data_IF_237907805498
#
_entry.id   IF_237907805498
#
_cell.length_a   1.000
_cell.length_b   1.000
_cell.length_c   1.000
_cell.angle_alpha   90.00
_cell.angle_beta   90.00
_cell.angle_gamma   90.00
#
_symmetry.space_group_name_H-M   'P 1'
#
loop_
_entity.id
_entity.type
_entity.pdbx_description
1 polymer ?
#
# COMPACT_ATOMS: atom_id res chain seq x y z
N UNK A 1 -5.29 -3.99 -49.85
CA UNK A 1 -3.91 -4.81 -48.70
C UNK A 1 -5.01 -4.73 -47.11
N UNK A 2 -4.99 -5.53 -46.92
CA UNK A 2 -6.20 -5.70 -45.54
C UNK A 2 -5.07 -5.87 -44.82
N UNK A 3 -4.78 -5.24 -43.62
CA UNK A 3 -3.85 -5.63 -42.64
C UNK A 3 -4.79 -5.97 -41.22
N UNK A 4 -4.15 -7.46 -41.60
CA UNK A 4 -5.13 -8.71 -40.41
C UNK A 4 -4.37 -8.29 -38.84
N UNK A 5 -5.44 -8.71 -37.97
CA UNK A 5 -5.45 -8.24 -36.40
C UNK A 5 -4.27 -8.84 -36.05
N UNK A 6 -3.51 -7.95 -34.93
CA UNK A 6 -1.99 -8.20 -34.40
C UNK A 6 -2.04 -10.05 -34.09
N UNK A 7 -1.20 -10.56 -34.52
CA UNK A 7 -1.44 -11.94 -34.53
C UNK A 7 -0.20 -11.19 -32.99
N UNK A 8 -0.70 -12.30 -31.83
CA UNK A 8 -0.18 -12.09 -30.62
C UNK A 8 1.20 -11.97 -30.72
N UNK A 9 2.14 -10.85 -30.71
CA UNK A 9 3.22 -10.00 -30.41
C UNK A 9 4.11 -11.35 -29.32
N UNK A 10 4.45 -12.44 -29.71
CA UNK A 10 5.70 -13.18 -29.32
C UNK A 10 6.06 -13.37 -27.88
N UNK A 11 5.27 -14.06 -27.05
CA UNK A 11 5.82 -15.08 -25.97
C UNK A 11 6.46 -15.98 -26.71
N UNK A 12 7.40 -15.64 -27.79
CA UNK A 12 8.11 -16.90 -27.96
C UNK A 12 9.03 -17.06 -29.15
N UNK A 13 9.06 -15.65 -29.85
CA UNK A 13 10.01 -15.84 -31.15
C UNK A 13 11.38 -14.87 -31.01
N UNK A 14 11.99 -14.34 -29.84
CA UNK A 14 12.79 -13.54 -29.82
C UNK A 14 13.94 -13.91 -28.37
N UNK A 15 13.74 -14.58 -27.43
CA UNK A 15 14.83 -14.63 -26.42
C UNK A 15 14.81 -16.52 -26.55
N UNK A 16 15.79 -17.23 -26.46
CA UNK A 16 16.28 -18.18 -26.06
C UNK A 16 16.48 -18.11 -24.96
N UNK A 17 16.04 -19.38 -24.24
CA UNK A 17 15.98 -19.44 -22.76
C UNK A 17 17.52 -19.45 -22.41
N UNK A 18 18.70 -19.36 -22.60
CA UNK A 18 19.86 -19.18 -22.52
C UNK A 18 20.53 -17.31 -22.27
N UNK A 19 19.52 -16.33 -22.86
CA UNK A 19 19.33 -15.15 -22.93
C UNK A 19 18.37 -14.14 -21.72
N UNK A 20 17.67 -15.25 -22.19
CA UNK A 20 16.65 -14.90 -20.11
C UNK A 20 17.14 -15.53 -19.42
N UNK A 21 18.33 -16.58 -19.59
CA UNK A 21 18.85 -16.80 -18.17
C UNK A 21 19.85 -15.65 -18.28
N UNK A 22 20.96 -15.33 -18.99
CA UNK A 22 21.89 -14.34 -18.95
C UNK A 22 21.36 -12.86 -18.99
N UNK A 23 20.20 -12.76 -19.15
CA UNK A 23 19.21 -11.15 -18.86
C UNK A 23 19.07 -11.25 -17.06
N UNK A 24 18.81 -12.23 -16.69
CA UNK A 24 18.32 -12.84 -15.14
C UNK A 24 20.05 -12.67 -14.62
N UNK A 25 20.69 -13.54 -14.82
CA UNK A 25 22.47 -12.99 -13.96
C UNK A 25 23.14 -11.79 -14.31
N UNK A 26 23.10 -11.10 -15.35
CA UNK A 26 23.77 -9.72 -15.64
C UNK A 26 22.72 -8.52 -14.32
N UNK A 27 21.45 -9.25 -13.73
CA UNK A 27 21.20 -8.32 -12.29
C UNK A 27 21.46 -8.68 -11.05
N UNK A 28 22.50 -9.35 -11.15
CA UNK A 28 23.01 -9.85 -9.79
C UNK A 28 24.26 -9.23 -9.75
N UNK A 29 25.16 -8.43 -10.25
CA UNK A 29 26.26 -8.15 -10.11
C UNK A 29 26.62 -6.96 -10.21
N UNK A 30 25.91 -6.03 -9.75
CA UNK A 30 25.85 -4.04 -9.86
C UNK A 30 25.91 -3.89 -8.90
N UNK A 31 27.21 -3.12 -8.83
CA UNK A 31 27.90 -2.43 -7.59
C UNK A 31 26.89 -1.26 -6.99
N UNK A 32 27.54 -1.33 -5.50
CA UNK A 32 26.99 -1.01 -4.28
C UNK A 32 27.57 0.36 -4.10
N UNK A 33 26.10 1.36 -4.33
CA UNK A 33 25.61 2.24 -3.73
C UNK A 33 23.96 2.25 -3.34
N UNK A 34 24.01 2.73 -1.99
CA UNK A 34 22.38 2.75 -1.37
C UNK A 34 21.23 3.43 -1.91
N UNK A 35 21.01 2.72 -2.85
CA UNK A 35 19.38 2.86 -3.51
C UNK A 35 18.95 1.84 -4.22
N UNK A 36 17.39 1.42 -3.67
CA UNK A 36 16.53 0.29 -3.93
C UNK A 36 16.54 0.24 -5.47
N UNK A 37 17.35 -0.88 -6.25
CA UNK A 37 16.75 -1.49 -7.49
C UNK A 37 15.68 -2.15 -7.48
N UNK A 38 14.43 -1.46 -8.22
CA UNK A 38 13.62 -2.42 -8.95
C UNK A 38 14.05 -2.94 -10.18
N UNK A 39 15.30 -3.95 -9.83
CA UNK A 39 15.34 -4.43 -11.10
C UNK A 39 14.39 -4.77 -11.70
N UNK A 40 13.46 -4.60 -13.09
CA UNK A 40 13.24 -4.94 -14.18
C UNK A 40 14.47 -5.42 -14.52
N UNK A 41 14.21 -6.94 -14.80
CA UNK A 41 15.62 -7.94 -15.40
C UNK A 41 15.33 -7.55 -17.13
N UNK A 42 17.05 -6.39 -16.87
CA UNK A 42 17.96 -6.74 -18.26
C UNK A 42 16.89 -6.37 -19.78
N UNK A 43 16.42 -5.42 -19.86
CA UNK A 43 15.95 -4.53 -21.13
C UNK A 43 16.08 -3.14 -20.93
N UNK A 44 15.61 -2.45 -19.79
CA UNK A 44 15.59 -1.45 -19.58
C UNK A 44 17.15 -0.75 -19.08
N UNK A 45 17.47 0.16 -19.55
CA UNK A 45 18.23 0.98 -18.45
C UNK A 45 17.45 1.76 -17.23
N UNK A 46 17.14 1.29 -16.26
CA UNK A 46 16.32 0.92 -15.42
C UNK A 46 16.40 2.43 -14.71
N UNK A 47 15.56 3.34 -14.59
CA UNK A 47 15.51 4.56 -14.31
C UNK A 47 14.99 3.68 -13.00
N UNK A 48 15.83 4.12 -11.82
CA UNK A 48 15.58 3.82 -10.25
C UNK A 48 14.59 4.79 -10.18
N UNK A 49 14.32 4.26 -8.90
CA UNK A 49 13.43 4.71 -8.15
C UNK A 49 13.84 5.74 -7.51
N UNK A 50 13.93 6.96 -7.39
CA UNK A 50 14.50 7.89 -6.41
C UNK A 50 13.43 7.91 -4.79
N UNK A 51 14.37 8.15 -3.99
CA UNK A 51 13.76 8.81 -2.93
C UNK A 51 13.39 9.99 -3.49
N UNK A 52 12.53 10.40 -2.59
CA UNK A 52 11.39 11.88 -2.79
C UNK A 52 10.13 11.35 -4.11
N UNK A 53 10.28 10.42 -4.76
CA UNK A 53 9.37 9.90 -5.47
C UNK A 53 8.28 9.25 -5.20
N UNK A 54 7.20 9.67 -6.06
CA UNK A 54 6.09 9.15 -5.84
C UNK A 54 5.55 8.06 -6.74
N UNK A 55 5.41 6.59 -6.62
CA UNK A 55 4.89 5.66 -7.88
C UNK A 55 3.61 5.10 -7.30
N UNK A 56 3.14 5.18 -8.68
CA UNK A 56 1.73 4.56 -8.86
C UNK A 56 1.88 3.00 -9.52
N UNK A 57 1.40 2.01 -9.06
CA UNK A 57 1.41 0.66 -9.39
C UNK A 57 0.21 0.11 -9.71
N UNK A 58 -0.40 0.10 -10.76
CA UNK A 58 -1.80 -0.41 -10.69
C UNK A 58 -2.01 -1.67 -11.43
N UNK A 59 -2.95 -2.21 -11.63
CA UNK A 59 -3.21 -3.60 -11.74
C UNK A 59 -3.18 -4.90 -10.89
N UNK A 60 -2.32 -5.82 -11.56
CA UNK A 60 -2.07 -7.16 -10.61
C UNK A 60 -0.16 -7.08 -9.81
N UNK A 61 -0.18 -5.96 -8.81
CA UNK A 61 1.05 -5.87 -8.84
C UNK A 61 1.27 -5.55 -6.93
N UNK A 62 0.11 -6.28 -6.17
CA UNK A 62 0.55 -6.23 -5.10
C UNK A 62 1.51 -6.76 -4.33
N UNK A 63 2.35 -7.66 -5.02
CA UNK A 63 3.80 -7.75 -4.94
C UNK A 63 5.18 -6.64 -4.88
N UNK A 64 4.63 -5.91 -5.46
CA UNK A 64 5.41 -4.92 -6.12
C UNK A 64 6.03 -4.03 -4.65
N UNK A 65 4.93 -3.61 -4.26
CA UNK A 65 5.13 -3.01 -2.63
C UNK A 65 5.87 -3.44 -2.01
N UNK A 66 5.25 -4.80 -1.74
CA UNK A 66 6.09 -5.90 -0.70
C UNK A 66 7.53 -6.38 -1.00
N UNK A 67 8.21 -6.44 -1.98
CA UNK A 67 9.28 -6.53 -2.39
C UNK A 67 9.99 -5.15 -2.53
N UNK A 68 9.85 -4.06 -2.80
CA UNK A 68 10.20 -2.97 -2.40
C UNK A 68 10.62 -2.51 -1.12
N UNK A 69 9.78 -2.54 -0.23
CA UNK A 69 9.90 -2.89 1.36
C UNK A 69 10.63 -3.58 1.46
N UNK A 70 10.72 -4.63 1.39
CA UNK A 70 12.48 -5.63 1.68
C UNK A 70 13.28 -4.92 0.61
N UNK A 71 13.22 -4.75 -0.26
CA UNK A 71 14.86 -3.64 -0.31
C UNK A 71 15.34 -2.97 -0.13
N UNK A 72 13.75 -1.84 0.63
CA UNK A 72 14.19 -0.73 1.65
C UNK A 72 14.88 -1.01 2.65
N UNK A 73 14.70 -2.26 3.49
CA UNK A 73 14.57 -2.99 4.45
C UNK A 73 16.06 -3.20 4.57
N UNK A 74 16.46 -3.48 3.38
CA UNK A 74 18.06 -4.13 3.65
C UNK A 74 18.76 -2.67 3.47
N UNK A 75 18.63 -1.83 2.42
CA UNK A 75 19.14 -0.72 2.49
C UNK A 75 19.25 0.18 3.13
N UNK A 76 18.44 0.44 3.99
CA UNK A 76 18.28 1.09 5.15
C UNK A 76 18.68 -0.19 6.46
N UNK A 77 19.39 -0.26 7.50
CA UNK A 77 18.95 -1.35 8.14
C UNK A 77 18.44 -0.42 9.78
N UNK A 78 18.35 0.81 9.85
CA UNK A 78 17.94 1.63 10.96
C UNK A 78 16.56 2.48 10.39
N UNK A 79 16.30 2.56 9.35
CA UNK A 79 15.24 3.08 8.57
C UNK A 79 13.89 2.21 8.73
N UNK A 80 12.86 2.96 9.46
CA UNK A 80 11.38 2.74 9.07
C UNK A 80 10.68 2.71 8.28
N UNK A 81 9.87 1.81 7.93
CA UNK A 81 8.48 1.37 6.68
C UNK A 81 7.40 1.75 7.43
N UNK A 82 6.68 2.19 7.05
CA UNK A 82 4.76 2.41 6.71
C UNK A 82 4.23 1.69 5.43
N UNK A 83 3.17 1.26 6.50
CA UNK A 83 2.29 1.04 5.48
C UNK A 83 0.57 1.02 5.64
N UNK A 84 0.54 1.77 4.83
CA UNK A 84 -1.51 1.85 5.08
C UNK A 84 -2.02 1.05 4.34
N UNK A 85 -2.77 0.36 5.18
CA UNK A 85 -3.80 -0.99 4.56
C UNK A 85 -4.90 -0.42 5.00
N UNK A 86 -5.84 0.04 3.12
CA UNK A 86 -7.04 0.12 3.75
C UNK A 86 -7.79 -1.21 3.54
N UNK A 87 -7.63 -2.17 3.49
CA UNK A 87 -8.02 -3.70 2.71
C UNK A 87 -8.08 -4.48 3.28
N UNK A 88 -6.77 -4.98 4.41
CA UNK A 88 -7.00 -5.56 5.50
C UNK A 88 -6.15 -6.79 4.69
N UNK A 89 -5.90 -6.44 3.79
CA UNK A 89 -5.05 -7.66 3.09
C UNK A 89 -3.18 -8.21 3.07
N UNK A 90 -2.65 -6.92 3.42
CA UNK A 90 -1.25 -6.68 3.35
C UNK A 90 -0.71 -8.09 3.89
N UNK A 91 -0.16 -8.73 3.02
CA UNK A 91 0.64 -9.68 2.82
C UNK A 91 1.92 -9.55 3.70
N UNK A 92 1.68 -9.99 5.27
CA UNK A 92 2.81 -9.91 5.84
C UNK A 92 3.74 -11.08 5.88
N UNK A 93 3.08 -12.25 5.65
CA UNK A 93 4.20 -13.30 5.43
C UNK A 93 4.70 -13.63 4.46
N UNK A 94 4.48 -12.70 3.15
CA UNK A 94 4.73 -12.90 2.37
C UNK A 94 6.17 -12.23 2.34
N UNK A 95 6.47 -10.94 2.80
CA UNK A 95 7.10 -10.24 3.28
C UNK A 95 8.26 -10.72 4.04
N UNK A 96 7.51 -11.56 4.84
CA UNK A 96 8.54 -12.45 6.19
C UNK A 96 9.18 -13.38 5.26
N UNK A 97 8.53 -14.30 4.24
CA UNK A 97 9.05 -15.31 3.22
C UNK A 97 10.29 -14.95 2.71
N UNK A 98 10.03 -13.55 1.96
CA UNK A 98 10.79 -12.87 0.88
C UNK A 98 11.97 -12.31 1.77
N UNK A 99 11.82 -11.89 3.14
CA UNK A 99 13.56 -11.26 3.86
C UNK A 99 14.20 -12.70 4.28
N UNK A 100 13.31 -13.76 4.63
CA UNK A 100 14.59 -14.93 4.49
C UNK A 100 15.10 -15.37 3.84
N UNK A 101 14.45 -15.51 2.46
CA UNK A 101 14.85 -16.15 1.54
C UNK A 101 16.14 -15.08 0.31
N UNK A 102 16.13 -14.09 1.28
CA UNK A 102 17.17 -12.75 1.04
C UNK A 102 18.06 -12.81 1.59
N UNK A 103 18.14 -13.02 3.21
CA UNK A 103 19.03 -13.67 4.35
C UNK A 103 19.93 -14.57 4.14
N UNK A 104 18.93 -15.96 3.37
CA UNK A 104 19.65 -17.04 2.97
C UNK A 104 20.57 -16.69 1.94
N UNK A 105 20.16 -15.64 1.13
CA UNK A 105 20.61 -15.80 0.02
C UNK A 105 22.44 -14.86 0.17
N UNK A 106 22.64 -13.89 1.11
CA UNK A 106 23.53 -13.26 1.44
C UNK A 106 24.07 -14.09 2.13
N UNK A 107 23.85 -15.16 2.83
CA UNK A 107 24.92 -16.10 3.54
C UNK A 107 25.17 -16.01 5.58
N UNK A 108 23.67 -15.51 5.57
CA UNK A 108 23.82 -15.33 7.12
C UNK A 108 23.75 -16.85 7.54
N UNK A 109 24.21 -16.91 8.44
CA UNK A 109 24.14 -18.74 9.28
C UNK A 109 23.14 -19.14 8.83
N UNK A 110 23.04 -20.84 8.63
CA UNK A 110 21.89 -21.16 8.84
C UNK A 110 21.55 -21.62 10.43
N UNK A 111 20.15 -21.61 10.35
CA UNK A 111 19.91 -21.56 11.96
C UNK A 111 18.96 -20.18 12.53
N UNK A 112 18.74 -20.51 13.77
CA UNK A 112 17.52 -19.50 14.17
C UNK A 112 18.01 -18.16 14.29
N UNK A 113 19.10 -17.64 14.17
CA UNK A 113 19.60 -16.60 13.25
C UNK A 113 18.72 -15.76 12.38
N UNK A 114 18.81 -16.29 11.34
CA UNK A 114 17.97 -15.87 10.12
C UNK A 114 16.92 -15.71 10.45
N UNK A 115 16.04 -16.70 11.55
CA UNK A 115 14.65 -16.15 11.55
C UNK A 115 14.58 -14.87 12.15
N UNK A 116 15.31 -14.97 13.42
CA UNK A 116 15.26 -13.61 14.44
C UNK A 116 15.89 -12.17 13.74
N UNK A 117 16.53 -12.30 12.39
CA UNK A 117 17.11 -11.13 11.81
C UNK A 117 15.84 -10.89 10.73
N UNK A 118 15.06 -11.71 10.33
CA UNK A 118 13.70 -11.19 9.37
C UNK A 118 12.79 -10.32 10.48
N UNK A 119 12.47 -11.37 11.36
CA UNK A 119 11.39 -10.64 12.46
C UNK A 119 11.97 -9.84 12.95
N UNK A 120 13.17 -8.91 13.07
CA UNK A 120 13.50 -7.70 13.49
C UNK A 120 13.80 -6.80 12.35
N UNK A 121 14.11 -6.95 11.48
CA UNK A 121 13.51 -6.31 10.19
C UNK A 121 12.02 -5.93 9.83
N UNK A 122 11.16 -7.14 10.52
CA UNK A 122 9.75 -6.88 10.38
C UNK A 122 8.65 -5.63 11.68
N UNK A 123 9.93 -6.07 12.49
CA UNK A 123 9.46 -4.92 13.72
C UNK A 123 9.80 -3.40 13.33
N UNK A 124 10.78 -3.03 12.35
CA UNK A 124 10.43 -2.05 11.32
C UNK A 124 9.79 -1.38 10.97
N UNK A 125 8.69 -2.03 10.57
CA UNK A 125 7.53 -2.13 9.56
C UNK A 125 6.39 -1.60 10.07
N UNK A 126 5.73 -0.46 10.16
CA UNK A 126 4.97 0.18 11.22
C UNK A 126 3.26 0.08 10.12
N UNK A 127 2.51 -1.02 10.53
CA UNK A 127 1.30 -1.37 9.37
C UNK A 127 0.37 -0.16 10.19
N UNK A 128 -0.63 0.44 9.32
CA UNK A 128 -1.74 1.07 9.92
C UNK A 128 -2.85 1.02 9.28
N UNK A 129 -4.07 0.71 10.04
CA UNK A 129 -5.48 -0.19 9.43
C UNK A 129 -5.96 1.09 9.31
N UNK A 130 -7.27 1.11 8.05
CA UNK A 130 -7.48 2.28 7.54
C UNK A 130 -8.82 1.93 7.34
N UNK A 131 -9.95 2.62 7.50
CA UNK A 131 -10.75 1.66 7.02
C UNK A 131 -11.79 2.60 5.21
N UNK A 132 -11.55 4.25 6.24
CA UNK A 132 -12.13 5.05 4.88
C UNK A 132 -11.22 6.37 4.20
N UNK A 133 -11.45 7.55 3.76
CA UNK A 133 -10.68 8.02 3.51
C UNK A 133 -9.99 9.47 4.54
N UNK A 134 -10.61 9.12 5.65
CA UNK A 134 -10.26 10.41 6.67
C UNK A 134 -9.32 9.29 7.55
N UNK A 135 -9.80 8.47 7.53
CA UNK A 135 -8.69 7.70 8.04
C UNK A 135 -6.78 7.21 7.60
N UNK A 136 -7.49 6.92 6.15
CA UNK A 136 -6.06 7.74 5.23
C UNK A 136 -5.09 9.10 5.65
N UNK A 137 -6.36 9.99 5.69
CA UNK A 137 -5.77 11.39 5.90
C UNK A 137 -4.78 11.54 7.14
N UNK A 138 -5.31 10.97 8.59
CA UNK A 138 -5.15 10.61 9.67
C UNK A 138 -3.90 10.22 9.88
N UNK A 139 -3.43 8.87 9.39
CA UNK A 139 -2.46 8.16 9.06
C UNK A 139 -1.22 8.68 8.64
N UNK A 140 -2.02 9.63 6.93
CA UNK A 140 -0.38 10.00 6.42
C UNK A 140 -0.01 11.65 7.65
N UNK A 141 -1.10 11.93 8.28
CA UNK A 141 -1.20 13.29 9.39
C UNK A 141 -0.17 12.73 10.35
N UNK A 142 -0.30 11.27 10.89
CA UNK A 142 0.69 10.95 11.76
C UNK A 142 1.80 10.55 11.56
N UNK A 143 2.20 10.35 10.16
CA UNK A 143 3.54 10.51 9.56
C UNK A 143 3.94 11.64 9.49
N UNK A 144 3.23 12.19 9.25
CA UNK A 144 4.25 13.74 8.73
C UNK A 144 4.29 14.50 10.58
N UNK A 145 3.68 14.23 11.32
CA UNK A 145 3.85 14.51 12.27
C UNK A 145 5.08 14.07 13.25
N UNK A 146 5.55 12.90 13.06
CA UNK A 146 6.50 11.84 13.27
C UNK A 146 7.45 12.34 12.57
N UNK A 147 7.42 13.05 11.20
CA UNK A 147 8.69 13.15 10.61
C UNK A 147 9.03 14.71 10.93
N UNK A 148 8.05 15.51 11.02
CA UNK A 148 8.54 16.91 11.42
C UNK A 148 9.06 17.39 13.07
N UNK A 149 8.46 15.76 13.80
CA UNK A 149 9.20 16.22 15.35
C UNK A 149 8.10 17.03 16.05
N UNK A 150 6.98 16.81 15.60
CA UNK A 150 5.66 17.02 16.21
C UNK A 150 4.86 16.01 17.05
N UNK A 151 5.63 14.81 17.25
CA UNK A 151 4.74 13.53 17.82
C UNK A 151 4.45 14.45 19.61
N UNK A 152 3.11 14.69 19.68
CA UNK A 152 2.89 15.09 20.91
C UNK A 152 3.31 13.61 21.92
N UNK A 153 4.58 14.18 22.44
CA UNK A 153 4.42 12.72 23.48
C UNK A 153 3.38 12.54 24.34
N UNK A 154 2.89 11.42 24.17
CA UNK A 154 1.42 11.25 25.12
C UNK A 154 2.24 10.97 25.83
N UNK A 155 2.06 11.81 27.10
CA UNK A 155 2.53 11.64 28.52
C UNK A 155 1.97 10.36 28.90
N UNK A 156 3.77 9.96 28.95
CA UNK A 156 3.44 8.11 29.10
C UNK A 156 2.15 7.83 30.74
N UNK A 157 1.10 7.08 30.43
CA UNK A 157 0.57 7.13 31.25
C UNK A 157 1.00 6.09 32.03
N UNK A 158 0.98 7.34 33.55
CA UNK A 158 1.63 6.74 34.77
C UNK A 158 0.71 5.54 34.82
N UNK A 159 0.96 4.19 35.12
CA UNK A 159 0.16 3.63 35.38
C UNK A 159 -0.77 3.99 37.10
N UNK A 160 -1.91 4.25 36.39
CA UNK A 160 -3.34 4.99 37.49
C UNK A 160 -3.06 3.31 38.62
N UNK A 161 -1.96 3.95 39.46
CA UNK A 161 -2.06 3.29 40.80
C UNK A 161 -3.89 3.19 41.72
N UNK A 162 -4.63 2.26 41.39
CA UNK A 162 -5.74 2.36 42.15
C UNK A 162 -6.08 3.15 43.43
N UNK A 163 -7.09 4.42 43.38
CA UNK A 163 -7.10 4.78 44.79
C UNK A 163 -7.89 3.93 45.78
N UNK A 164 -7.39 3.77 46.66
CA UNK A 164 -8.01 2.92 48.08
C UNK A 164 -9.01 3.64 47.92
N UNK A 165 -10.12 2.57 48.24
CA UNK A 165 -10.90 2.68 48.87
C UNK A 165 -11.27 3.43 50.40
N UNK A 166 -11.84 4.37 50.87
CA UNK A 166 -12.12 4.63 52.26
C UNK A 166 -13.54 5.39 51.89
N UNK A 167 -14.72 5.09 53.04
CA UNK A 167 -14.98 5.44 53.96
C UNK A 167 -16.19 6.01 53.57
N UNK A 168 -17.51 5.19 53.70
CA UNK A 168 -18.96 5.35 53.65
C UNK A 168 -19.75 6.58 54.09
N UNK A 169 -20.45 7.54 53.86
CA UNK A 169 -21.86 7.65 54.55
C UNK A 169 -22.82 8.44 53.58
N UNK A 170 -24.07 8.66 53.98
CA UNK A 170 -25.00 8.20 53.17
C UNK A 170 -26.16 9.41 52.71
N UNK A 171 -27.14 8.83 51.66
CA UNK A 171 -28.26 10.00 51.50
C UNK A 171 -28.36 10.90 50.31
N UNK A 172 -28.71 11.20 49.20
CA UNK A 172 -30.51 11.43 48.87
C UNK A 172 -30.99 10.97 47.87
N UNK A 173 -31.93 10.44 47.15
CA UNK A 173 -32.54 10.21 45.77
C UNK A 173 -33.30 11.77 45.54
N UNK A 174 -33.59 11.32 44.01
CA UNK A 174 -34.05 12.32 43.01
C UNK A 174 -33.61 13.33 41.93
N UNK A 175 -33.11 13.07 40.95
CA UNK A 175 -34.01 13.20 39.69
C UNK A 175 -34.35 12.89 38.38
N UNK A 176 -34.97 12.25 37.91
CA UNK A 176 -35.55 11.87 36.96
C UNK A 176 -34.90 12.72 35.94
N UNK A 177 -34.76 12.61 34.80
CA UNK A 177 -34.64 12.52 32.99
C UNK A 177 -35.14 11.49 32.19
N UNK A 178 -36.40 11.48 31.94
CA UNK A 178 -37.13 10.77 31.13
C UNK A 178 -36.33 10.06 29.58
N UNK A 179 -36.20 8.98 29.92
CA UNK A 179 -36.15 8.05 29.21
C UNK A 179 -36.85 7.85 27.77
N UNK A 180 -36.85 8.11 26.27
CA UNK A 180 -37.86 7.76 25.79
C UNK A 180 -38.44 6.46 25.21
N UNK A 181 -39.11 5.65 25.87
CA UNK A 181 -39.83 4.79 25.30
C UNK A 181 -40.00 3.88 24.20
N UNK A 182 -39.11 3.25 23.50
CA UNK A 182 -39.62 2.08 22.30
C UNK A 182 -40.22 0.74 22.62
N UNK A 183 -41.16 0.33 22.63
CA UNK A 183 -42.00 -0.59 23.12
C UNK A 183 -41.62 -1.83 21.92
N UNK A 184 -41.42 -2.93 22.89
CA UNK A 184 -41.56 -4.11 22.72
C UNK A 184 -42.25 -4.79 21.47
N UNK A 185 -41.47 -5.89 21.23
CA UNK A 185 -41.46 -7.20 20.39
C UNK A 185 -40.73 -8.00 20.51
N UNK A 186 -40.51 -9.42 21.34
CA UNK A 186 -41.18 -10.62 21.84
C UNK A 186 -41.16 -11.12 20.60
N UNK A 187 -40.57 -12.31 20.44
CA UNK A 187 -39.78 -13.58 21.71
C UNK A 187 -39.07 -15.01 20.97
N UNK A 188 -38.91 -15.72 22.10
CA UNK A 188 -38.35 -17.35 21.81
C UNK A 188 -36.75 -17.20 21.76
N UNK A 189 -36.62 -17.53 22.92
CA UNK A 189 -35.53 -19.00 23.54
C UNK A 189 -34.91 -19.63 22.40
N UNK A 190 -33.49 -19.77 22.10
CA UNK A 190 -33.12 -21.35 22.74
C UNK A 190 -31.91 -20.93 23.51
N UNK A 191 -32.07 -21.79 24.68
CA UNK A 191 -30.67 -22.04 25.92
C UNK A 191 -29.87 -22.89 25.09
N UNK A 192 -28.29 -22.45 26.16
CA UNK A 192 -27.93 -23.75 26.33
C UNK A 192 -25.97 -22.98 26.40
N UNK A 193 -25.62 -22.65 27.40
CA UNK A 193 -24.36 -23.22 28.24
C UNK A 193 -23.25 -23.53 27.36
N UNK A 194 -21.77 -22.88 28.32
CA UNK A 194 -21.17 -23.20 28.49
C UNK A 194 -19.68 -22.56 28.91
N UNK A 195 -19.30 -22.12 29.98
CA UNK A 195 -18.49 -22.61 31.45
C UNK A 195 -17.08 -22.79 30.34
N UNK A 196 -16.36 -21.24 30.76
CA UNK A 196 -14.80 -21.80 31.39
C UNK A 196 -14.59 -20.78 32.90
N UNK A 197 -13.98 -21.66 33.43
CA UNK A 197 -13.66 -20.84 34.72
C UNK A 197 -12.62 -20.21 34.96
N UNK A 198 -12.49 -19.66 36.22
CA UNK A 198 -11.68 -18.67 36.72
C UNK A 198 -10.27 -19.45 36.91
N UNK A 199 -8.95 -19.15 37.19
CA UNK A 199 -7.65 -19.51 38.03
C UNK A 199 -6.72 -18.19 38.18
N UNK A 200 -7.16 -18.24 39.82
CA UNK A 200 -5.95 -17.04 40.54
C UNK A 200 -5.06 -17.99 40.54
N UNK A 201 -3.73 -17.80 40.71
CA UNK A 201 -2.43 -18.27 41.65
C UNK A 201 -1.85 -17.24 41.83
N UNK A 202 -1.38 -16.98 43.21
CA UNK A 202 -0.87 -16.27 44.41
C UNK A 202 0.78 -16.30 44.24
N UNK A 203 1.06 -15.06 44.11
CA UNK A 203 2.32 -15.06 44.74
C UNK A 203 3.96 -15.33 44.93
N UNK A 204 5.19 -15.04 45.10
CA UNK A 204 5.80 -14.69 45.85
C UNK A 204 7.31 -13.42 45.33
N UNK A 205 7.43 -12.41 46.61
CA UNK A 205 8.14 -11.89 47.48
C UNK A 205 9.44 -11.80 46.97
N UNK A 206 10.05 -10.26 47.58
CA UNK A 206 10.99 -9.26 47.21
C UNK A 206 11.92 -10.17 48.49
N UNK A 207 13.58 -9.80 48.10
CA UNK A 207 14.01 -8.36 48.98
C UNK A 207 15.10 -7.44 48.32
N UNK A 208 14.60 -6.16 48.90
CA UNK A 208 15.56 -4.69 48.83
C UNK A 208 17.31 -4.89 48.57
N UNK A 209 17.67 -3.76 48.12
CA UNK A 209 18.75 -3.18 48.70
C UNK A 209 19.06 -1.48 48.34
N UNK A 210 19.35 -1.18 49.10
CA UNK A 210 19.56 0.67 48.81
C UNK A 210 21.09 0.61 48.65
N UNK A 211 21.25 1.87 47.16
CA UNK A 211 21.51 2.98 48.14
C UNK A 211 22.19 4.33 47.26
N UNK A 212 21.92 5.79 47.98
CA UNK A 212 21.60 6.58 47.87
C UNK A 212 23.37 7.28 48.63
N UNK A 213 23.87 8.30 47.07
CA UNK A 213 24.74 9.31 47.66
C UNK A 213 24.88 9.75 46.77
N UNK A 214 24.87 11.63 46.65
CA UNK A 214 25.63 12.44 45.74
C UNK A 214 27.21 12.85 46.43
N UNK A 215 27.84 13.72 46.07
CA UNK A 215 27.95 14.77 44.42
C UNK A 215 29.53 14.54 44.23
N UNK A 216 29.61 14.94 42.94
CA UNK A 216 30.76 15.82 42.63
C UNK A 216 30.66 16.56 41.52
N UNK A 217 30.70 18.00 41.91
CA UNK A 217 31.19 18.83 40.42
C UNK A 217 32.55 18.87 39.78
N UNK A 218 33.01 18.63 39.22
CA UNK A 218 34.24 18.99 38.19
C UNK A 218 33.74 19.52 36.82
N UNK A 219 34.94 19.94 35.84
CA UNK A 219 34.50 21.09 35.45
C UNK A 219 35.23 20.67 33.85
N UNK A 220 33.52 21.66 33.16
CA UNK A 220 33.80 22.53 31.62
C UNK A 220 35.13 21.40 30.75
N UNK A 221 34.49 19.84 29.99
CA UNK A 221 35.04 19.64 29.18
C UNK A 221 34.04 20.02 28.07
N UNK A 222 34.66 20.95 26.80
CA UNK A 222 33.68 21.54 25.68
C UNK A 222 32.95 20.02 25.18
N UNK A 223 31.77 20.10 24.61
CA UNK A 223 31.33 18.91 24.87
C UNK A 223 31.46 18.41 23.54
N UNK A 224 31.69 17.76 23.12
CA UNK A 224 31.86 16.99 21.69
C UNK A 224 31.10 16.97 21.06
N UNK A 225 30.75 17.95 19.77
CA UNK A 225 29.12 17.32 18.84
C UNK A 225 28.31 16.38 19.05
N UNK A 226 27.28 16.30 19.98
CA UNK A 226 26.71 15.66 19.92
C UNK A 226 26.43 14.53 18.90
N UNK A 227 26.42 13.79 18.44
CA UNK A 227 26.00 13.13 16.81
C UNK A 227 24.75 12.97 17.24
N UNK A 228 23.79 13.65 17.58
CA UNK A 228 22.42 12.94 17.62
C UNK A 228 21.99 12.04 17.41
N UNK A 229 21.91 10.60 17.91
CA UNK A 229 21.64 9.49 17.68
C UNK A 229 20.57 9.40 16.85
N UNK A 230 21.17 8.55 15.84
CA UNK A 230 20.38 8.69 14.22
C UNK A 230 18.96 8.06 14.49
N UNK A 231 17.83 9.18 14.85
CA UNK A 231 16.88 8.92 14.37
C UNK A 231 16.63 7.84 13.73
N UNK A 232 15.58 7.05 13.98
CA UNK A 232 14.88 5.70 13.33
C UNK A 232 14.15 6.28 11.87
N UNK A 233 14.55 6.94 11.22
CA UNK A 233 14.29 8.09 10.07
C UNK A 233 12.88 7.10 9.17
N UNK A 234 11.56 7.73 9.47
CA UNK A 234 10.92 6.61 8.38
C UNK A 234 11.67 6.98 6.76
N UNK A 235 11.82 6.12 5.88
CA UNK A 235 12.19 6.09 4.77
C UNK A 235 11.24 5.75 3.61
N UNK A 236 10.38 4.94 4.00
CA UNK A 236 9.07 4.06 2.81
C UNK A 236 7.57 4.13 3.03
N UNK A 237 6.63 4.86 2.68
CA UNK A 237 5.64 4.65 2.38
C UNK A 237 4.61 3.78 1.79
N UNK A 238 3.65 2.89 1.85
CA UNK A 238 3.06 2.15 1.18
C UNK A 238 1.46 2.42 1.04
N UNK A 239 0.55 2.85 0.49
CA UNK A 239 -0.69 3.07 0.90
C UNK A 239 -1.04 1.67 -0.43
N UNK A 240 -2.09 0.70 0.35
CA UNK A 240 -2.60 -0.54 0.26
C UNK A 240 -3.84 -0.69 0.06
N UNK A 241 -5.05 -0.26 0.04
CA UNK A 241 -5.57 -0.01 -1.55
C UNK A 241 -6.03 1.70 -1.64
N UNK A 242 -5.59 2.53 -2.22
CA UNK A 242 -6.00 4.14 -2.40
C UNK A 242 -7.34 4.40 -3.07
N UNK A 243 -7.85 3.19 -4.07
CA UNK A 243 -9.02 3.01 -4.47
C UNK A 243 -10.37 2.73 -3.57
N UNK A 244 -10.02 1.87 -2.63
CA UNK A 244 -11.04 1.37 -2.03
C UNK A 244 -11.79 2.76 -1.09
N UNK A 245 -10.78 3.31 -0.74
CA UNK A 245 -11.37 5.05 -0.14
C UNK A 245 -11.78 5.95 -0.82
N UNK A 246 -11.25 5.89 -2.09
CA UNK A 246 -11.34 7.08 -2.96
C UNK A 246 -12.45 6.79 -3.81
N UNK A 247 -13.08 5.51 -4.78
CA UNK A 247 -13.87 5.29 -5.30
C UNK A 247 -15.47 5.95 -4.75
N UNK A 248 -15.27 5.29 -3.60
CA UNK A 248 -17.05 5.63 -3.09
C UNK A 248 -17.19 7.29 -3.09
N UNK A 249 -16.22 8.45 -2.70
CA UNK A 249 -16.14 9.73 -2.46
C UNK A 249 -16.25 10.28 -4.57
N UNK A 250 -16.04 9.36 -5.04
CA UNK A 250 -15.68 10.00 -6.45
C UNK A 250 -17.10 9.68 -7.39
N UNK A 251 -17.60 8.61 -6.96
CA UNK A 251 -19.55 8.22 -7.39
C UNK A 251 -19.69 9.23 -7.13
N UNK A 252 -19.71 9.76 -5.67
CA UNK A 252 -21.03 10.41 -5.14
C UNK A 252 -20.93 11.51 -6.01
N UNK A 253 -19.97 12.29 -6.40
CA UNK A 253 -19.87 13.48 -7.65
C UNK A 253 -20.49 13.41 -9.05
N UNK A 254 -19.98 12.27 -9.00
CA UNK A 254 -20.62 11.75 -10.40
C UNK A 254 -21.95 11.93 -10.82
N UNK A 255 -22.66 11.14 -9.50
CA UNK A 255 -24.34 11.45 -9.82
C UNK A 255 -25.24 12.66 -9.60
N UNK A 256 -24.83 13.33 -8.99
CA UNK A 256 -24.78 14.47 -8.84
C UNK A 256 -24.55 15.70 -10.00
N UNK A 257 -23.61 15.58 -11.03
CA UNK A 257 -23.28 16.18 -12.22
C UNK A 257 -24.28 15.94 -12.83
N UNK A 258 -24.67 15.09 -13.16
CA UNK A 258 -25.98 14.84 -14.48
C UNK A 258 -27.30 15.37 -14.71
N UNK A 259 -27.55 15.98 -13.09
CA UNK A 259 -29.08 16.62 -12.99
C UNK A 259 -28.83 17.66 -12.90
N UNK A 260 -29.43 18.63 -14.25
CA UNK A 260 -29.12 20.05 -14.41
C UNK A 260 -30.10 20.54 -13.68
N UNK A 261 -31.23 19.69 -13.29
CA UNK A 261 -32.52 20.65 -12.09
C UNK A 261 -31.83 20.53 -10.20
N UNK A 262 -31.06 19.69 -10.30
CA UNK A 262 -30.60 19.26 -8.71
C UNK A 262 -29.22 20.35 -8.40
N UNK A 263 -28.56 21.34 -8.70
CA UNK A 263 -27.48 22.12 -9.02
C UNK A 263 -27.95 23.52 -8.42
N UNK A 264 -29.53 23.91 -8.97
CA UNK A 264 -29.61 25.09 -8.69
C UNK A 264 -30.52 25.86 -7.13
N UNK A 265 -31.11 24.57 -6.37
CA UNK A 265 -31.63 24.16 -5.14
C UNK A 265 -31.48 23.83 -4.10
N UNK A 266 -29.63 23.29 -4.26
CA UNK A 266 -29.08 23.34 -2.88
C UNK A 266 -28.15 24.27 -3.01
N UNK A 267 -27.82 25.21 -3.59
CA UNK A 267 -27.09 26.13 -3.05
C UNK A 267 -27.29 26.83 -2.03
N UNK A 268 -28.37 27.16 -1.75
CA UNK A 268 -29.18 28.21 -0.66
C UNK A 268 -28.97 28.29 0.60
N UNK A 269 -28.23 27.27 1.22
CA UNK A 269 -27.94 26.27 2.64
C UNK A 269 -27.38 25.57 2.65
N UNK A 270 -25.84 25.81 3.20
CA UNK A 270 -25.00 24.95 4.23
C UNK A 270 -23.58 24.75 3.18
N UNK A 271 -23.04 25.53 3.43
CA UNK A 271 -21.71 25.41 4.03
C UNK A 271 -20.56 24.42 3.64
N UNK A 272 -19.09 25.05 2.89
CA UNK A 272 -18.66 23.81 2.70
C UNK A 272 -18.52 22.53 2.23
N UNK A 273 -19.29 22.64 0.84
CA UNK A 273 -19.20 21.42 -0.15
C UNK A 273 -17.65 21.46 -0.94
N UNK A 274 -17.08 20.95 -0.08
CA UNK A 274 -15.54 20.54 -1.48
C UNK A 274 -15.81 19.55 -1.93
N UNK A 275 -15.58 19.59 -3.13
CA UNK A 275 -15.56 18.19 -4.38
C UNK A 275 -14.61 17.14 -3.69
N UNK A 276 -15.26 15.75 -3.86
CA UNK A 276 -14.41 14.86 -3.46
C UNK A 276 -12.96 14.58 -4.55
N UNK A 277 -13.25 15.60 -5.65
CA UNK A 277 -11.80 15.89 -6.98
C UNK A 277 -10.79 17.07 -5.68
N UNK A 278 -11.66 17.72 -5.67
CA UNK A 278 -10.54 18.89 -4.58
C UNK A 278 -10.32 18.35 -3.11
N UNK A 279 -10.69 17.55 -2.57
CA UNK A 279 -10.19 16.47 -1.06
C UNK A 279 -9.02 15.78 -1.53
N UNK A 280 -9.18 15.14 -2.65
CA UNK A 280 -8.14 13.94 -3.37
C UNK A 280 -7.35 14.83 -3.45
N UNK A 281 -7.25 15.32 -4.58
CA UNK A 281 -5.98 16.53 -5.08
C UNK A 281 -5.09 16.97 -3.87
N UNK A 282 -6.19 17.67 -2.86
CA UNK A 282 -4.98 18.28 -1.64
C UNK A 282 -4.46 17.36 -1.24
N UNK A 283 -5.19 16.03 -0.99
CA UNK A 283 -4.48 14.96 0.05
C UNK A 283 -3.04 14.62 -1.04
N UNK A 284 -3.08 14.29 -2.51
CA UNK A 284 -2.07 13.94 -2.98
C UNK A 284 -0.96 14.81 -3.30
N UNK A 285 -1.22 16.17 -3.15
CA UNK A 285 -0.55 17.44 -3.13
C UNK A 285 0.67 17.42 -1.84
N UNK A 286 -0.51 16.96 -0.63
CA UNK A 286 0.20 16.97 0.22
C UNK A 286 1.35 15.50 0.68
N UNK A 287 0.72 14.72 0.15
CA UNK A 287 1.15 13.53 0.10
C UNK A 287 2.89 13.30 -0.90
N UNK A 288 2.68 14.03 -1.82
CA UNK A 288 3.40 14.28 -3.08
C UNK A 288 4.54 15.37 -2.15
N UNK A 289 3.89 16.43 -1.61
CA UNK A 289 5.09 17.29 -0.78
C UNK A 289 5.81 16.66 0.69
N UNK A 290 5.43 16.12 1.35
CA UNK A 290 5.86 14.68 2.53
C UNK A 290 7.11 14.12 1.96
N UNK A 291 6.57 13.37 0.71
CA UNK A 291 7.52 12.46 -0.07
C UNK A 291 8.77 12.63 -0.57
N UNK A 292 8.47 13.84 -1.24
CA UNK A 292 9.69 15.18 -1.63
C UNK A 292 10.63 15.32 -0.40
N UNK A 293 10.10 16.29 0.44
CA UNK A 293 10.60 17.05 2.02
C UNK A 293 11.53 16.44 2.26
N UNK A 294 10.95 14.78 2.62
CA UNK A 294 11.89 14.03 3.81
C UNK A 294 12.29 12.65 2.80
N UNK A 295 12.88 12.78 1.64
CA UNK A 295 13.41 11.92 0.70
C UNK A 295 12.42 10.66 0.89
N UNK A 296 11.38 10.23 1.17
CA UNK A 296 10.68 8.96 0.86
C UNK A 296 10.71 8.64 -0.33
N UNK A 297 10.28 6.94 -0.07
CA UNK A 297 9.75 6.05 -1.32
C UNK A 297 8.37 6.05 -0.99
N UNK A 298 7.61 6.30 -1.84
CA UNK A 298 6.08 6.09 -1.39
C UNK A 298 5.50 5.44 -2.90
N UNK A 299 5.25 4.81 -2.31
CA UNK A 299 4.48 3.24 -3.36
C UNK A 299 2.61 3.85 -2.89
N UNK A 300 1.73 3.92 -4.35
CA UNK A 300 0.49 3.91 -4.18
C UNK A 300 0.05 2.34 -5.30
N UNK A 301 -0.86 1.78 -4.23
CA UNK A 301 -1.49 0.67 -4.43
C UNK A 301 -2.27 0.86 -5.37
N UNK A 302 -2.92 0.45 -6.73
CA UNK A 302 -4.17 0.73 -7.01
C UNK A 302 -4.69 -0.62 -8.07
N UNK A 303 -5.28 -1.61 -7.39
CA UNK A 303 -5.85 -2.56 -8.64
C UNK A 303 -6.62 -2.44 -9.35
N UNK A 304 -6.34 -2.84 -10.75
CA UNK A 304 -6.95 -2.70 -11.93
C UNK A 304 -7.68 -3.75 -11.85
N UNK A 305 -9.25 -3.52 -11.79
CA UNK A 305 -9.95 -5.16 -11.89
C UNK A 305 -10.29 -5.27 -13.60
N UNK A 306 -10.06 -6.49 -13.76
CA UNK A 306 -10.63 -6.84 -15.04
C UNK A 306 -11.85 -6.09 -15.23
N UNK A 307 -12.01 -5.62 -16.46
CA UNK A 307 -13.66 -5.49 -16.75
C UNK A 307 -14.01 -6.77 -16.57
N UNK A 308 -15.04 -6.41 -15.76
CA UNK A 308 -16.62 -7.55 -15.80
C UNK A 308 -16.94 -7.31 -17.44
N UNK A 309 -16.86 -8.59 -17.71
CA UNK A 309 -17.28 -8.89 -19.15
C UNK A 309 -18.60 -8.67 -18.87
N UNK A 310 -19.21 -7.58 -19.29
CA UNK A 310 -20.57 -7.72 -19.57
C UNK A 310 -21.03 -8.39 -20.61
N UNK A 311 -22.41 -9.08 -20.03
CA UNK A 311 -22.83 -10.40 -21.54
C UNK A 311 -23.33 -9.35 -22.38
N UNK A 312 -22.77 -9.29 -23.80
CA UNK A 312 -22.54 -8.65 -24.72
C UNK A 312 -23.84 -8.39 -25.27
N UNK A 313 -23.81 -6.64 -25.30
CA UNK A 313 -25.52 -6.24 -25.38
C UNK A 313 -25.33 -6.25 -27.34
N UNK A 314 -26.83 -6.96 -27.34
CA UNK A 314 -27.13 -7.24 -28.74
C UNK A 314 -26.98 -5.79 -29.46
N UNK A 315 -26.11 -6.19 -30.70
CA UNK A 315 -25.99 -5.22 -31.79
C UNK A 315 -26.53 -3.54 -31.27
N UNK A 316 -25.76 -3.08 -30.72
CA UNK A 316 -25.66 -1.30 -31.23
C UNK A 316 -24.99 -1.31 -32.12
N UNK A 317 -25.72 -0.33 -33.26
CA UNK A 317 -25.15 0.20 -34.36
C UNK A 317 -24.20 1.73 -33.48
N UNK A 318 -22.94 1.91 -34.02
CA UNK A 318 -22.34 2.52 -33.76
C UNK A 318 -22.56 4.28 -34.72
N UNK A 319 -22.95 4.68 -34.18
CA UNK A 319 -22.51 6.52 -34.52
C UNK A 319 -21.54 6.98 -34.82
N UNK A 320 -21.07 6.73 -36.07
CA UNK A 320 -19.75 7.76 -35.97
C UNK A 320 -19.99 8.76 -36.03
N UNK A 321 -19.35 9.32 -35.06
CA UNK A 321 -19.33 10.40 -34.27
C UNK A 321 -17.32 11.08 -34.62
N UNK A 322 -17.61 11.96 -35.84
CA UNK A 322 -15.94 12.31 -37.06
C UNK A 322 -15.10 12.95 -35.15
N UNK A 323 -14.81 12.06 -34.42
CA UNK A 323 -13.90 12.36 -33.49
C UNK A 323 -12.46 12.95 -34.47
N UNK A 324 -11.79 13.72 -34.40
CA UNK A 324 -10.78 14.31 -34.82
C UNK A 324 -9.33 13.03 -34.52
N UNK A 325 -9.15 12.46 -35.40
CA UNK A 325 -7.92 11.56 -35.58
C UNK A 325 -6.60 12.23 -34.60
N UNK A 326 -6.87 11.56 -33.37
CA UNK A 326 -5.74 11.36 -32.60
C UNK A 326 -4.93 10.45 -33.20
N UNK A 327 -3.02 10.44 -33.52
CA UNK A 327 -2.22 9.44 -33.69
C UNK A 327 -2.61 8.86 -33.16
N UNK A 328 -2.32 7.48 -33.65
CA UNK A 328 -2.22 6.04 -33.02
C UNK A 328 -1.52 5.73 -32.05
N UNK A 329 -1.84 4.98 -30.50
CA UNK A 329 -1.51 5.37 -29.85
C UNK A 329 0.14 4.20 -29.69
N UNK A 330 1.40 4.77 -29.23
CA UNK A 330 2.45 3.85 -29.75
C UNK A 330 1.79 2.35 -29.10
N UNK A 331 2.79 1.09 -29.92
CA UNK A 331 2.43 -0.19 -29.31
C UNK A 331 2.62 -0.26 -27.87
N UNK A 332 1.66 -0.55 -27.13
CA UNK A 332 1.53 -1.36 -25.55
C UNK A 332 1.91 -2.87 -25.86
N UNK A 333 2.62 -3.30 -25.38
CA UNK A 333 2.14 -4.76 -24.78
C UNK A 333 1.19 -5.13 -24.51
N UNK A 334 0.83 -4.21 -23.30
CA UNK A 334 -1.05 -4.33 -23.05
C UNK A 334 -2.26 -3.94 -24.03
N UNK A 335 -1.55 -3.89 -25.28
CA UNK A 335 -2.76 -3.31 -25.72
C UNK A 335 -4.05 -3.83 -26.19
N UNK A 336 -3.79 -5.18 -25.09
CA UNK A 336 -4.89 -6.75 -25.26
C UNK A 336 -5.76 -6.46 -23.68
N UNK A 337 -5.05 -5.41 -22.80
CA UNK A 337 -5.44 -5.14 -21.44
C UNK A 337 -6.04 -3.97 -21.51
N UNK A 338 -7.86 -4.71 -21.61
CA UNK A 338 -8.31 -3.11 -21.20
C UNK A 338 -9.22 -2.95 -19.56
N UNK A 339 -7.95 -3.22 -18.91
CA UNK A 339 -7.60 -2.69 -17.59
C UNK A 339 -7.25 -1.68 -16.86
N UNK A 340 -8.24 -0.75 -17.21
CA UNK A 340 -7.85 0.64 -16.84
C UNK A 340 -8.12 1.00 -15.05
N UNK A 341 -6.93 1.84 -14.69
CA UNK A 341 -7.17 1.95 -13.53
C UNK A 341 -8.36 3.02 -13.07
N UNK A 342 -8.83 2.56 -11.89
CA UNK A 342 -9.88 3.46 -11.51
C UNK A 342 -9.16 4.84 -11.12
N UNK A 343 -8.64 5.28 -11.02
CA UNK A 343 -7.89 6.68 -11.08
C UNK A 343 -7.29 6.95 -11.82
N UNK A 344 -6.73 6.80 -12.82
CA UNK A 344 -6.06 7.42 -13.48
C UNK A 344 -6.12 9.03 -13.74
N UNK A 345 -7.15 9.64 -13.73
CA UNK A 345 -7.63 10.99 -14.01
C UNK A 345 -7.16 11.87 -12.82
N UNK A 346 -7.15 11.42 -12.30
CA UNK A 346 -6.99 12.42 -10.61
C UNK A 346 -5.60 11.82 -10.28
N UNK A 347 -5.11 10.65 -10.27
CA UNK A 347 -3.36 10.27 -9.39
C UNK A 347 -2.13 10.56 -10.92
N UNK A 348 -2.87 10.77 -11.85
CA UNK A 348 -1.80 10.78 -13.04
C UNK A 348 -0.98 12.23 -12.92
N UNK A 349 -1.33 13.53 -12.56
CA UNK A 349 -0.82 14.95 -12.12
C UNK A 349 0.08 14.10 -10.98
N UNK A 350 -0.10 13.77 -9.95
CA UNK A 350 1.07 13.59 -8.33
C UNK A 350 1.28 12.42 -8.79
N UNK A 351 1.66 11.31 -9.45
CA UNK A 351 2.70 10.49 -9.54
C UNK A 351 3.76 10.59 -10.21
N UNK A 352 5.21 10.18 -9.73
CA UNK A 352 6.23 10.44 -10.83
C UNK A 352 6.42 9.45 -11.64
N UNK A 353 5.86 8.12 -11.46
CA UNK A 353 5.78 7.36 -12.17
C UNK A 353 4.76 5.92 -11.77
N UNK A 354 4.38 5.79 -13.29
CA UNK A 354 2.86 5.14 -13.10
C UNK A 354 3.40 3.98 -13.74
N UNK A 355 3.29 2.69 -13.20
CA UNK A 355 3.52 1.34 -13.67
C UNK A 355 2.09 0.96 -13.54
N UNK A 356 2.10 -0.30 -14.49
CA UNK A 356 0.97 -1.00 -15.15
C UNK A 356 1.55 -2.61 -14.71
N UNK A 357 1.13 -3.55 -13.19
CA UNK A 357 1.64 -4.69 -13.57
C UNK A 357 0.37 -5.67 -14.29
N UNK A 358 0.95 -6.86 -14.76
CA UNK A 358 -0.18 -7.93 -15.53
C UNK A 358 0.71 -9.03 -15.17
N UNK A 359 -0.08 -10.35 -15.40
CA UNK A 359 0.61 -11.84 -15.35
C UNK A 359 0.34 -12.06 -16.64
N UNK A 360 1.90 -12.51 -17.30
CA UNK A 360 1.70 -13.50 -18.51
C UNK A 360 2.05 -14.78 -18.41
N UNK A 361 1.41 -15.51 -19.29
CA UNK A 361 2.18 -17.13 -18.89
C UNK A 361 3.24 -17.10 -19.27
N UNK A 362 4.32 -17.75 -18.84
CA UNK A 362 5.59 -17.83 -18.85
C UNK A 362 6.27 -18.69 -20.26
N UNK A 363 5.67 -19.82 -20.45
CA UNK A 363 6.35 -20.57 -21.24
C UNK A 363 4.82 -20.80 -22.57
N UNK A 364 5.45 -20.90 -23.78
CA UNK A 364 4.63 -21.22 -24.94
C UNK A 364 3.28 -21.93 -24.53
N UNK A 365 3.71 -23.39 -24.17
CA UNK A 365 2.36 -24.35 -23.15
C UNK A 365 1.59 -23.85 -22.30
N UNK A 366 2.02 -23.06 -21.46
CA UNK A 366 1.56 -22.40 -20.57
C UNK A 366 0.16 -21.22 -20.97
N UNK A 367 1.11 -20.04 -22.30
CA UNK A 367 -0.05 -19.61 -23.37
C UNK A 367 -0.83 -20.08 -23.83
N UNK A 368 -0.63 -21.36 -24.16
CA UNK A 368 -1.73 -22.15 -25.36
C UNK A 368 -2.67 -22.87 -24.00
N UNK A 369 -2.06 -23.17 -23.21
CA UNK A 369 -3.07 -23.29 -21.97
C UNK A 369 -4.10 -22.35 -21.49
N UNK A 370 -3.40 -21.54 -21.36
CA UNK A 370 -4.18 -19.91 -20.76
C UNK A 370 -5.08 -19.27 -22.03
N UNK A 371 -4.88 -19.23 -23.33
CA UNK A 371 -5.65 -18.73 -24.22
C UNK A 371 -6.59 -19.62 -24.69
N UNK A 372 -6.36 -21.01 -24.46
CA UNK A 372 -7.12 -21.94 -25.72
C UNK A 372 -8.81 -21.73 -24.59
N UNK A 373 -8.85 -21.73 -23.07
CA UNK A 373 -9.71 -22.26 -22.91
C UNK A 373 -10.74 -20.90 -22.96
N UNK A 374 -10.36 -19.96 -23.51
CA UNK A 374 -11.24 -18.33 -23.50
C UNK A 374 -11.09 -17.49 -22.67
N UNK A 375 -10.77 -18.02 -21.29
CA UNK A 375 -10.22 -17.62 -19.88
C UNK A 375 -9.86 -16.65 -20.23
N UNK A 376 -9.14 -15.35 -20.77
CA UNK A 376 -8.84 -14.43 -20.87
C UNK A 376 -9.50 -12.80 -20.23
N UNK A 377 -10.42 -13.38 -19.40
CA UNK A 377 -11.39 -12.13 -18.20
C UNK A 377 -11.63 -13.10 -17.18
N UNK A 378 -11.94 -14.25 -16.59
CA UNK A 378 -12.72 -14.78 -16.06
C UNK A 378 -11.75 -14.76 -14.50
N UNK A 379 -12.29 -14.27 -13.81
CA UNK A 379 -12.12 -13.93 -12.03
C UNK A 379 -11.33 -15.10 -11.42
N UNK A 380 -9.94 -15.24 -11.47
CA UNK A 380 -9.13 -15.71 -10.24
C UNK A 380 -9.06 -17.16 -10.15
N UNK A 381 -9.40 -17.87 -11.32
CA UNK A 381 -9.02 -19.58 -11.45
C UNK A 381 -7.79 -19.63 -11.55
N UNK A 382 -6.68 -19.88 -10.92
CA UNK A 382 -5.84 -20.37 -10.96
C UNK A 382 -5.72 -21.44 -11.94
N UNK A 383 -5.47 -21.44 -13.65
CA UNK A 383 -5.57 -22.91 -14.03
C UNK A 383 -4.00 -23.79 -13.61
N UNK A 384 -4.40 -24.85 -13.41
CA UNK A 384 -3.63 -25.60 -12.26
C UNK A 384 -2.27 -26.04 -13.67
N UNK A 385 -1.36 -25.63 -13.12
CA UNK A 385 -0.20 -26.20 -14.59
C UNK A 385 0.46 -24.88 -14.94
N UNK A 386 -0.37 -24.19 -15.42
CA UNK A 386 0.06 -22.89 -16.22
C UNK A 386 0.71 -21.97 -15.06
N UNK A 387 2.09 -21.80 -15.65
CA UNK A 387 2.98 -20.33 -14.62
C UNK A 387 2.98 -19.20 -15.33
N UNK A 388 3.15 -18.26 -14.41
CA UNK A 388 2.70 -16.91 -15.01
C UNK A 388 4.10 -16.35 -14.12
N UNK A 389 4.18 -15.17 -14.77
CA UNK A 389 5.54 -13.93 -14.80
C UNK A 389 5.03 -12.57 -14.79
N UNK A 390 5.08 -11.96 -13.83
CA UNK A 390 4.35 -10.33 -13.59
C UNK A 390 5.24 -9.54 -14.23
N UNK A 391 4.97 -8.99 -14.97
CA UNK A 391 5.52 -8.27 -16.24
C UNK A 391 4.73 -6.56 -15.99
N UNK A 392 6.07 -5.99 -15.73
CA UNK A 392 5.72 -4.02 -15.19
C UNK A 392 5.85 -3.41 -16.44
N UNK A 393 4.73 -2.82 -16.97
CA UNK A 393 4.82 -1.48 -18.19
C UNK A 393 4.86 -0.29 -17.20
N UNK A 394 5.81 0.56 -17.75
CA UNK A 394 5.93 2.26 -17.77
C UNK A 394 4.67 3.12 -18.14
N UNK A 395 3.63 3.07 -17.35
CA UNK A 395 2.93 4.03 -18.05
C UNK A 395 2.72 5.16 -18.47
N UNK A 396 3.61 6.02 -17.37
CA UNK A 396 3.75 7.50 -17.84
C UNK A 396 5.20 7.49 -16.93
N UNK A 397 6.18 8.52 -16.97
CA UNK A 397 6.86 9.12 -16.55
C UNK A 397 6.77 10.74 -16.60
N UNK A 398 6.89 11.51 -15.31
CA UNK A 398 6.87 12.97 -15.25
C UNK A 398 7.90 13.64 -15.47
N UNK A 399 9.03 12.77 -15.95
CA UNK A 399 10.05 12.97 -16.40
C UNK A 399 10.48 12.87 -17.86
N UNK A 400 9.88 11.96 -18.30
CA UNK A 400 9.81 12.35 -20.27
C UNK A 400 10.35 11.17 -21.04
N UNK A 401 10.96 10.10 -20.22
CA UNK A 401 11.24 9.22 -21.09
C UNK A 401 11.43 7.45 -20.94
N UNK A 402 10.48 7.54 -19.94
CA UNK A 402 10.51 5.93 -19.62
C UNK A 402 8.91 5.39 -20.31
N UNK A 403 8.14 6.23 -20.39
CA UNK A 403 6.27 5.18 -20.99
C UNK A 403 6.99 4.51 -22.14
N UNK A 404 5.93 3.45 -21.82
CA UNK A 404 5.40 2.33 -22.73
C UNK A 404 6.89 1.47 -22.67
N UNK A 405 8.10 1.30 -21.70
CA UNK A 405 9.13 1.07 -21.84
C UNK A 405 8.65 -0.39 -20.64
N UNK A 406 9.29 -1.94 -20.63
CA UNK A 406 8.31 -2.87 -19.72
C UNK A 406 10.08 -3.46 -19.75
N UNK A 407 9.61 -4.81 -18.62
CA UNK A 407 10.21 -5.64 -17.61
C UNK A 407 9.66 -6.27 -17.11
N UNK A 408 10.01 -7.72 -17.03
CA UNK A 408 9.49 -8.55 -15.80
C UNK A 408 9.98 -8.24 -14.70
N UNK A 409 8.84 -8.62 -13.34
CA UNK A 409 9.44 -8.99 -11.92
C UNK A 409 10.27 -10.01 -11.02
#
# INVERSE_FOLDING_TARGET
MQVGPAECLLAGAMVSDGVLEAVVRGAIDGERGGVAKVGLASGVQGKQICAGSVVGVWGDGAEVGGRMLVDVLFDFPDGLAAVVDSSGNFDVLGVYKELLERLKRDGVEKGDGVEHAAAKMLDRVRIMRVFDFVGVREAIGEIRDELEGRMVVEPEQKSISTPKLSTSEPFKPEQELKRTVVADSEDEDDDEEMLLDATEALSEETPAVRNVSPPQTTPTKTPPPQQNPSCNKLKFVLIDNLTQVLTPLLKKDSIQGTSPFSFALLCLECTDEYTANDLSSTFMHSLAHLTRTHALFTILSNPAPSPRQQPGPLHHHHQQQQARQAPPPPPSIFASNDALPSLVGVLGRYVDVSVLVSHVPKRKIDARVWYREGHGGGLGKKIRGVEMSGVVEVMGDRWGDGAGRWGIL
#
